data_IF_722857722150
#
_entry.id   IF_722857722150
#
_cell.length_a   1.000
_cell.length_b   1.000
_cell.length_c   1.000
_cell.angle_alpha   90.00
_cell.angle_beta   90.00
_cell.angle_gamma   90.00
#
_symmetry.space_group_name_H-M   'P 1'
#
loop_
_entity.id
_entity.type
_entity.pdbx_description
1 polymer ?
#
# COMPACT_ATOMS: atom_id res chain seq x y z
N UNK A 1 0.66 -6.70 38.96
CA UNK A 1 1.81 -6.98 39.90
C UNK A 1 2.57 -7.31 38.36
N UNK A 2 2.69 -6.29 37.57
CA UNK A 2 3.38 -6.43 36.23
C UNK A 2 4.74 -7.23 36.51
N UNK A 3 4.89 -8.65 35.88
CA UNK A 3 6.22 -9.11 35.55
C UNK A 3 7.31 -8.57 34.87
N UNK A 4 8.09 -8.15 35.76
CA UNK A 4 9.66 -7.34 35.48
C UNK A 4 9.93 -8.35 34.33
N UNK A 5 10.64 -7.58 33.03
CA UNK A 5 11.63 -8.24 32.39
C UNK A 5 13.06 -8.68 33.02
N UNK A 6 13.01 -10.35 33.21
CA UNK A 6 14.61 -10.61 33.70
C UNK A 6 15.40 -10.15 32.72
N UNK A 7 16.05 -9.41 33.80
CA UNK A 7 17.98 -8.16 33.45
C UNK A 7 18.56 -9.12 32.21
N UNK A 8 18.78 -10.73 32.45
CA UNK A 8 19.29 -11.19 31.52
C UNK A 8 18.99 -12.28 30.64
N UNK A 9 17.48 -12.32 30.58
CA UNK A 9 16.40 -13.43 29.52
C UNK A 9 17.14 -13.13 28.06
N UNK A 10 17.18 -11.76 27.81
CA UNK A 10 18.10 -11.99 26.22
C UNK A 10 19.39 -12.74 25.93
N UNK A 11 20.30 -12.59 27.35
CA UNK A 11 21.73 -13.43 27.09
C UNK A 11 21.51 -14.47 27.11
N UNK A 12 20.84 -14.87 28.17
CA UNK A 12 20.66 -16.50 28.18
C UNK A 12 19.72 -17.16 27.36
N UNK A 13 18.86 -16.54 26.22
CA UNK A 13 18.24 -17.00 25.21
C UNK A 13 18.97 -17.27 24.21
N UNK A 14 19.81 -16.23 23.83
CA UNK A 14 21.42 -16.40 22.86
C UNK A 14 21.59 -17.49 22.71
N UNK A 15 22.41 -17.58 24.20
CA UNK A 15 22.84 -18.63 24.99
C UNK A 15 22.65 -20.11 24.52
N UNK A 16 21.32 -20.54 24.89
CA UNK A 16 20.66 -21.67 24.64
C UNK A 16 20.96 -21.77 23.18
N UNK A 17 20.04 -20.62 22.27
CA UNK A 17 19.92 -20.88 20.84
C UNK A 17 21.25 -21.32 20.44
N UNK A 18 22.42 -20.37 20.60
CA UNK A 18 23.72 -20.97 19.92
C UNK A 18 24.43 -22.29 20.47
N UNK A 19 23.59 -22.83 21.43
CA UNK A 19 23.83 -24.23 21.71
C UNK A 19 23.34 -25.59 20.42
N UNK A 20 22.43 -24.98 20.03
CA UNK A 20 21.27 -26.02 19.00
C UNK A 20 21.89 -25.09 17.73
N UNK A 21 23.03 -24.54 17.66
CA UNK A 21 23.16 -24.25 15.99
C UNK A 21 22.43 -22.59 15.58
N UNK A 22 21.60 -21.98 16.13
CA UNK A 22 20.84 -20.96 15.74
C UNK A 22 21.68 -19.52 16.66
N UNK A 23 21.72 -18.60 15.62
CA UNK A 23 22.40 -17.55 16.11
C UNK A 23 21.16 -16.34 15.67
N UNK A 24 20.76 -15.80 17.33
CA UNK A 24 20.11 -14.84 17.51
C UNK A 24 20.84 -13.29 17.72
N UNK A 25 20.78 -12.19 17.19
CA UNK A 25 21.97 -10.93 17.21
C UNK A 25 21.27 -10.38 18.42
N UNK A 26 21.97 -9.68 18.86
CA UNK A 26 21.65 -8.98 20.28
C UNK A 26 21.11 -7.07 19.93
N UNK A 27 20.17 -6.91 20.43
CA UNK A 27 18.93 -5.76 20.12
C UNK A 27 17.61 -5.33 20.15
N UNK A 28 17.40 -4.34 19.73
CA UNK A 28 15.68 -4.60 19.10
C UNK A 28 15.44 -4.68 17.72
N UNK A 29 15.11 -5.78 18.00
CA UNK A 29 13.78 -6.40 16.61
C UNK A 29 12.83 -5.77 15.98
N UNK A 30 13.03 -4.64 15.86
CA UNK A 30 12.03 -3.83 14.89
C UNK A 30 12.92 -2.85 13.96
N UNK A 31 13.03 -3.70 12.91
CA UNK A 31 13.55 -3.02 11.08
C UNK A 31 12.66 -2.21 10.74
N UNK A 32 11.06 -2.35 10.98
CA UNK A 32 10.20 -0.94 10.68
C UNK A 32 9.91 -0.18 11.46
N UNK A 33 9.95 1.10 10.99
CA UNK A 33 9.38 2.25 11.54
C UNK A 33 8.08 1.78 12.43
N UNK A 34 7.30 1.85 13.44
CA UNK A 34 6.00 1.91 14.01
C UNK A 34 5.56 2.73 13.98
N UNK A 35 4.53 2.89 12.67
CA UNK A 35 3.22 3.37 12.40
C UNK A 35 1.57 2.92 13.01
N UNK A 36 0.55 3.65 13.00
CA UNK A 36 -0.42 3.48 12.54
C UNK A 36 -1.27 2.08 12.10
N UNK A 37 -0.68 2.04 11.11
CA UNK A 37 -0.56 0.66 10.65
C UNK A 37 -0.37 -0.68 11.39
N UNK A 38 0.55 -0.72 11.97
CA UNK A 38 0.77 -1.67 12.63
C UNK A 38 -0.04 -1.77 14.33
N UNK A 39 -0.54 -0.87 14.55
CA UNK A 39 -1.92 -1.36 15.26
C UNK A 39 -3.05 -1.89 14.78
N UNK A 40 -2.92 -2.30 13.66
CA UNK A 40 -4.38 -2.81 12.92
C UNK A 40 -4.13 -4.35 13.10
N UNK A 41 -5.13 -4.97 13.53
CA UNK A 41 -5.09 -6.68 12.87
C UNK A 41 -5.87 -6.62 11.13
N UNK A 42 -5.65 -7.68 10.91
CA UNK A 42 -5.71 -7.94 9.26
C UNK A 42 -6.99 -7.67 8.86
N UNK A 43 -8.06 -8.13 10.14
CA UNK A 43 -9.15 -7.65 9.49
C UNK A 43 -9.72 -6.39 9.41
N UNK A 44 -9.25 -5.75 10.42
CA UNK A 44 -9.25 -4.48 11.04
C UNK A 44 -9.12 -3.63 9.30
N UNK A 45 -7.70 -3.82 9.38
CA UNK A 45 -7.38 -2.87 7.74
C UNK A 45 -8.11 -3.62 6.41
N UNK A 46 -8.81 -5.21 6.40
CA UNK A 46 -9.74 -5.37 5.41
C UNK A 46 -11.06 -4.56 5.87
N UNK A 47 -11.87 -4.06 6.92
CA UNK A 47 -12.47 -3.12 7.33
C UNK A 47 -12.61 -2.25 6.74
N UNK A 48 -11.38 -1.47 7.11
CA UNK A 48 -10.95 0.01 6.90
C UNK A 48 -10.98 0.19 5.24
N UNK A 49 -10.49 -1.06 4.48
CA UNK A 49 -10.67 -1.01 3.18
C UNK A 49 -11.31 -0.87 2.44
N UNK A 50 -13.06 -1.62 2.93
CA UNK A 50 -14.25 -1.51 2.54
C UNK A 50 -14.97 0.08 2.63
N UNK A 51 -14.72 0.24 3.73
CA UNK A 51 -15.21 1.67 4.41
C UNK A 51 -14.15 3.00 3.91
N UNK A 52 -13.16 3.27 3.70
CA UNK A 52 -12.66 3.91 3.11
C UNK A 52 -13.05 3.77 1.54
N UNK A 53 -13.01 3.07 0.70
CA UNK A 53 -13.51 2.81 -0.56
C UNK A 53 -15.45 3.68 -1.05
N UNK A 54 -16.35 3.36 0.37
CA UNK A 54 -17.42 3.57 0.58
C UNK A 54 -17.19 5.02 0.52
N UNK A 55 -16.64 5.58 0.90
CA UNK A 55 -16.42 7.04 1.67
C UNK A 55 -15.94 7.55 0.74
N UNK A 56 -14.64 7.27 0.12
CA UNK A 56 -14.54 7.73 -1.92
C UNK A 56 -15.73 8.22 -2.50
N UNK A 57 -16.52 7.15 -2.38
CA UNK A 57 -17.51 7.33 -3.37
C UNK A 57 -19.01 7.81 -3.32
N UNK A 58 -19.04 8.08 -1.92
CA UNK A 58 -20.10 8.90 -1.19
C UNK A 58 -19.66 10.04 -0.84
N UNK A 59 -18.41 10.68 -0.52
CA UNK A 59 -18.42 11.80 -0.18
C UNK A 59 -16.69 12.61 -0.74
N UNK A 60 -16.06 11.68 -1.67
CA UNK A 60 -15.16 12.71 -2.17
C UNK A 60 -15.56 13.34 -3.73
N UNK A 61 -15.28 14.88 -3.42
CA UNK A 61 -15.81 15.87 -4.41
C UNK A 61 -15.36 15.55 -5.62
N UNK A 62 -15.38 14.36 -5.98
CA UNK A 62 -15.09 14.46 -7.69
C UNK A 62 -15.30 15.10 -9.08
N UNK A 63 -16.58 14.85 -8.69
CA UNK A 63 -17.37 16.14 -10.09
C UNK A 63 -17.11 17.38 -9.67
N UNK A 64 -17.33 18.34 -8.13
CA UNK A 64 -16.74 19.53 -8.21
C UNK A 64 -15.61 20.11 -8.37
N UNK A 65 -14.72 19.18 -8.11
CA UNK A 65 -13.04 19.26 -8.59
C UNK A 65 -13.03 19.26 -10.37
N UNK A 66 -13.51 18.46 -10.94
CA UNK A 66 -14.02 18.44 -12.64
C UNK A 66 -14.42 19.38 -13.14
N UNK A 67 -15.50 19.95 -12.20
CA UNK A 67 -16.17 21.47 -12.65
C UNK A 67 -15.57 22.65 -12.70
N UNK A 68 -14.63 22.57 -11.55
CA UNK A 68 -13.68 23.58 -11.35
C UNK A 68 -12.55 23.96 -12.18
N UNK A 69 -11.91 22.35 -12.32
CA UNK A 69 -11.06 22.60 -14.04
C UNK A 69 -11.52 22.69 -15.57
N UNK A 70 -12.67 22.54 -15.48
CA UNK A 70 -13.71 22.66 -16.50
C UNK A 70 -13.55 24.19 -17.35
N UNK A 71 -13.68 24.81 -15.90
CA UNK A 71 -13.26 26.48 -16.52
C UNK A 71 -12.22 26.80 -16.97
N UNK A 72 -11.38 26.15 -17.05
CA UNK A 72 -9.94 26.27 -17.61
C UNK A 72 -9.95 26.17 -19.49
N UNK A 73 -11.00 25.61 -19.65
CA UNK A 73 -10.76 25.08 -20.88
C UNK A 73 -12.22 25.83 -21.76
N UNK A 74 -12.86 26.62 -20.84
CA UNK A 74 -14.10 27.99 -21.95
C UNK A 74 -13.40 28.97 -22.49
N UNK A 75 -12.30 29.48 -22.34
CA UNK A 75 -11.42 30.42 -23.03
C UNK A 75 -10.76 29.25 -24.11
N UNK A 76 -10.14 28.82 -24.36
CA UNK A 76 -9.49 27.76 -25.31
C UNK A 76 -10.20 27.52 -26.88
N UNK A 77 -9.08 27.79 -27.93
CA UNK A 77 -9.67 27.45 -28.93
C UNK A 77 -9.59 26.14 -29.07
N UNK A 78 -10.56 25.29 -30.55
CA UNK A 78 -10.95 24.27 -30.46
C UNK A 78 -9.57 23.33 -30.75
N UNK A 79 -8.67 24.01 -31.08
CA UNK A 79 -6.99 23.01 -32.01
C UNK A 79 -6.83 22.53 -30.37
N UNK A 80 -6.73 23.81 -29.46
CA UNK A 80 -6.44 23.41 -27.79
C UNK A 80 -6.60 22.32 -27.28
N UNK A 81 -8.35 22.44 -27.32
CA UNK A 81 -8.91 21.52 -26.48
C UNK A 81 -8.89 20.29 -26.78
N UNK A 82 -8.73 19.78 -28.80
CA UNK A 82 -8.41 18.48 -29.22
C UNK A 82 -7.19 17.60 -28.73
N UNK A 83 -6.37 19.05 -28.22
CA UNK A 83 -4.71 19.01 -27.90
C UNK A 83 -5.21 18.37 -26.23
N UNK A 84 -6.11 19.15 -25.40
CA UNK A 84 -5.84 18.55 -24.26
C UNK A 84 -6.91 17.18 -23.96
N UNK A 85 -7.86 17.01 -25.41
CA UNK A 85 -8.86 15.57 -24.75
C UNK A 85 -7.51 14.58 -25.27
N UNK A 86 -6.47 14.43 -26.33
CA UNK A 86 -5.97 13.58 -26.00
C UNK A 86 -5.02 13.59 -25.01
N UNK A 87 -4.38 14.51 -24.18
CA UNK A 87 -3.38 14.00 -23.36
C UNK A 87 -4.17 13.43 -22.18
N UNK A 88 -5.50 13.46 -21.91
CA UNK A 88 -6.72 12.97 -20.91
C UNK A 88 -6.47 11.84 -21.04
N UNK A 89 -7.27 11.22 -22.83
CA UNK A 89 -6.91 10.18 -23.34
C UNK A 89 -5.74 9.33 -22.86
N UNK A 90 -4.89 9.88 -23.77
CA UNK A 90 -3.14 8.97 -23.06
C UNK A 90 -3.09 8.70 -21.44
N UNK A 91 -3.27 9.95 -20.23
CA UNK A 91 -2.88 9.55 -19.18
C UNK A 91 -4.62 8.41 -18.10
N UNK A 92 -5.52 8.55 -18.90
CA UNK A 92 -6.26 7.68 -18.69
C UNK A 92 -6.39 6.05 -19.05
N UNK A 93 -5.58 6.45 -20.16
CA UNK A 93 -4.79 4.57 -20.71
C UNK A 93 -4.00 4.53 -19.81
N UNK A 94 -3.15 5.17 -19.60
CA UNK A 94 -1.77 4.92 -18.17
C UNK A 94 -2.31 4.27 -17.11
N UNK A 95 -3.59 5.12 -16.74
CA UNK A 95 -3.66 4.94 -15.33
C UNK A 95 -4.53 3.48 -15.57
N UNK A 96 -5.42 3.66 -16.24
CA UNK A 96 -6.05 1.79 -16.93
C UNK A 96 -4.82 0.71 -16.25
N UNK A 97 -3.79 0.65 -16.69
CA UNK A 97 -3.03 -0.21 -17.39
C UNK A 97 -2.45 -0.31 -15.57
N UNK A 98 -1.73 0.77 -15.15
CA UNK A 98 -1.48 1.10 -13.81
C UNK A 98 -2.44 0.27 -12.71
N UNK A 99 -3.81 0.76 -12.70
CA UNK A 99 -4.30 -0.07 -12.13
C UNK A 99 -4.73 -1.66 -11.93
N UNK A 100 -4.68 -1.80 -13.53
CA UNK A 100 -4.60 -3.71 -13.59
C UNK A 100 -3.48 -4.36 -13.14
N UNK A 101 -1.87 -3.54 -13.26
CA UNK A 101 -1.15 -4.43 -12.62
C UNK A 101 -1.30 -4.88 -11.08
N UNK A 102 -2.12 -3.48 -10.09
CA UNK A 102 -2.05 -3.53 -9.06
C UNK A 102 -3.37 -4.54 -8.85
N UNK A 103 -4.32 -4.86 -9.52
CA UNK A 103 -5.43 -5.96 -9.05
C UNK A 103 -4.66 -7.40 -9.56
N UNK A 104 -4.11 -7.26 -10.47
CA UNK A 104 -2.92 -8.74 -10.50
C UNK A 104 -1.60 -8.82 -9.54
N UNK A 105 -1.56 -7.82 -9.22
CA UNK A 105 -0.44 -8.70 -7.41
C UNK A 105 -1.13 -8.55 -6.50
N UNK A 106 -2.62 -9.00 -6.29
CA UNK A 106 -3.42 -9.23 -5.31
C UNK A 106 -3.41 -10.96 -5.91
N UNK A 107 -3.17 -11.09 -6.71
CA UNK A 107 -2.89 -12.96 -6.81
C UNK A 107 -1.66 -13.30 -7.17
N UNK A 108 -1.47 -13.30 -5.95
CA UNK A 108 -0.10 -13.92 -5.33
C UNK A 108 0.36 -15.24 -6.14
N UNK A 109 -0.68 -16.01 -7.03
CA UNK A 109 0.10 -17.49 -7.49
C UNK A 109 0.17 -17.22 -8.95
N UNK A 110 -0.04 -16.39 -9.83
CA UNK A 110 0.25 -16.16 -11.53
C UNK A 110 0.76 -15.47 -11.65
N UNK A 111 2.16 -15.06 -11.69
CA UNK A 111 3.00 -14.41 -13.10
C UNK A 111 4.61 -15.07 -13.03
N UNK A 112 4.81 -15.26 -14.09
CA UNK A 112 6.18 -15.41 -14.86
C UNK A 112 7.14 -14.78 -13.80
N UNK A 113 8.33 -15.51 -13.63
CA UNK A 113 8.92 -15.27 -12.38
C UNK A 113 9.94 -14.10 -13.03
N UNK A 114 9.51 -13.24 -13.81
CA UNK A 114 10.13 -12.53 -14.70
C UNK A 114 10.61 -11.10 -14.01
N UNK A 115 9.84 -10.47 -12.53
CA UNK A 115 10.06 -9.58 -11.81
C UNK A 115 9.97 -9.63 -10.97
N UNK A 116 11.12 -10.34 -10.37
CA UNK A 116 10.88 -10.33 -8.67
C UNK A 116 11.49 -9.02 -7.81
N UNK A 117 11.93 -8.32 -7.81
CA UNK A 117 12.10 -6.38 -7.34
C UNK A 117 10.67 -6.17 -6.82
N UNK A 118 9.74 -6.26 -7.92
CA UNK A 118 8.40 -5.53 -8.06
C UNK A 118 7.54 -6.58 -7.30
N UNK A 119 7.64 -7.82 -7.23
CA UNK A 119 7.14 -8.92 -6.51
C UNK A 119 7.63 -8.22 -5.21
N UNK A 120 8.61 -8.66 -4.73
CA UNK A 120 9.24 -8.85 -3.56
C UNK A 120 8.54 -7.08 -2.80
N UNK A 121 8.66 -6.03 -3.61
CA UNK A 121 8.10 -4.50 -3.54
C UNK A 121 6.50 -4.77 -2.87
N UNK A 122 5.93 -5.67 -3.81
CA UNK A 122 4.52 -5.40 -3.45
C UNK A 122 3.83 -6.35 -2.14
N UNK A 123 4.59 -7.35 -2.38
CA UNK A 123 4.71 -8.07 -0.80
C UNK A 123 5.12 -7.63 0.63
N UNK A 124 6.06 -6.35 0.57
CA UNK A 124 6.28 -6.03 1.30
C UNK A 124 5.76 -4.77 1.67
N UNK A 125 4.82 -4.22 0.60
CA UNK A 125 4.00 -3.35 0.80
C UNK A 125 2.57 -3.98 1.65
N UNK A 126 2.27 -4.92 1.22
CA UNK A 126 1.21 -5.96 1.40
C UNK A 126 1.01 -5.97 3.02
N UNK A 127 2.29 -6.40 3.48
CA UNK A 127 2.71 -6.97 4.84
C UNK A 127 2.91 -5.69 5.74
N UNK A 128 3.43 -4.52 5.61
CA UNK A 128 3.34 -2.93 6.13
C UNK A 128 1.83 -2.67 6.18
N UNK A 129 1.00 -2.59 5.32
CA UNK A 129 -0.26 -2.22 4.83
C UNK A 129 -1.31 -2.80 5.70
N UNK A 130 -1.09 -4.48 6.47
CA UNK A 130 -2.08 -5.30 6.41
C UNK A 130 -3.27 -5.31 5.26
N UNK A 131 -2.54 -5.82 4.17
CA UNK A 131 -3.26 -5.67 2.80
C UNK A 131 -4.12 -4.68 2.45
N UNK A 132 -4.45 -3.71 3.13
CA UNK A 132 -5.27 -2.21 3.37
C UNK A 132 -4.57 -1.44 1.86
N UNK A 133 -3.65 -1.26 1.75
CA UNK A 133 -2.73 -0.60 0.80
C UNK A 133 -2.90 -0.51 -0.43
N UNK A 134 -3.21 -1.32 -0.98
CA UNK A 134 -3.84 -1.95 -2.48
C UNK A 134 -5.13 -1.58 -3.00
N UNK A 135 -5.99 -2.06 -1.85
CA UNK A 135 -7.31 -1.68 -2.37
C UNK A 135 -7.23 0.00 -1.89
N UNK A 136 -6.56 0.54 -0.99
CA UNK A 136 -6.64 2.37 -0.68
C UNK A 136 -6.11 2.91 -2.03
N UNK A 137 -5.31 2.62 -2.84
CA UNK A 137 -5.03 3.18 -3.97
C UNK A 137 -5.81 2.80 -5.03
N UNK A 138 -6.24 1.58 -5.03
CA UNK A 138 -7.62 1.38 -6.20
C UNK A 138 -8.94 2.40 -5.96
N UNK A 139 -9.51 2.75 -4.71
CA UNK A 139 -10.61 3.57 -4.05
C UNK A 139 -11.00 4.31 -4.65
#
# INVERSE_FOLDING_TARGET
>A
MFRAKSKNGGKTLRSELARIGLKLPAGRRKSTNVTLLTSLVEEEAQHLAKDFASACLAEFPAKSIAWRNLRKYDSMSIIELERQKEKFRATKQLLSNFMDILQQSTNVLFSDAQDSDLQNSMERFSLITHTFGTPAVLA
#
